data_IF_240502293061
#
_entry.id   IF_240502293061
#
_cell.length_a   1.000
_cell.length_b   1.000
_cell.length_c   1.000
_cell.angle_alpha   90.00
_cell.angle_beta   90.00
_cell.angle_gamma   90.00
#
_symmetry.space_group_name_H-M   'P 1'
#
loop_
_entity.id
_entity.type
_entity.pdbx_description
1 polymer ?
2 non-polymer ?
3 non-polymer ?
4 non-polymer ?
5 non-polymer ?
6 non-polymer ?
7 non-polymer ?
8 non-polymer ?
9 water ?
#
# COMPACT_ATOMS: atom_id res chain seq x y z
N UNK A 23 30.17 -10.18 -14.59
CA UNK A 23 30.14 -9.99 -13.11
C UNK A 23 29.07 -10.85 -12.46
N UNK A 24 29.44 -11.53 -11.36
CA UNK A 24 28.52 -12.40 -10.63
C UNK A 24 27.45 -11.59 -9.90
N UNK A 25 27.81 -10.37 -9.51
CA UNK A 25 26.88 -9.44 -8.91
C UNK A 25 25.82 -8.99 -9.93
N UNK A 26 26.26 -8.67 -11.14
CA UNK A 26 25.37 -8.17 -12.19
C UNK A 26 24.42 -9.23 -12.72
N UNK A 27 24.85 -10.49 -12.68
CA UNK A 27 23.99 -11.63 -13.03
C UNK A 27 22.94 -11.84 -11.94
N UNK A 28 23.37 -11.79 -10.68
CA UNK A 28 22.47 -11.83 -9.51
C UNK A 28 21.44 -10.71 -9.55
N UNK A 29 21.85 -9.54 -10.04
CA UNK A 29 20.98 -8.38 -10.16
C UNK A 29 20.00 -8.55 -11.31
N UNK A 30 20.48 -9.12 -12.42
CA UNK A 30 19.66 -9.39 -13.60
C UNK A 30 18.45 -10.26 -13.24
N UNK A 31 18.70 -11.35 -12.50
CA UNK A 31 17.66 -12.31 -12.16
C UNK A 31 16.73 -11.78 -11.07
N UNK A 32 17.30 -11.13 -10.06
CA UNK A 32 16.49 -10.50 -9.02
C UNK A 32 15.53 -9.47 -9.63
N UNK A 33 15.99 -8.75 -10.64
CA UNK A 33 15.13 -7.80 -11.35
C UNK A 33 13.97 -8.50 -12.07
N UNK A 34 14.20 -9.72 -12.58
CA UNK A 34 13.12 -10.51 -13.14
C UNK A 34 12.13 -10.90 -12.03
N UNK A 35 12.63 -11.20 -10.84
CA UNK A 35 11.80 -11.56 -9.69
C UNK A 35 11.00 -10.37 -9.16
N UNK A 36 11.63 -9.20 -9.10
CA UNK A 36 10.94 -7.96 -8.74
C UNK A 36 9.78 -7.68 -9.72
N UNK A 37 10.01 -7.94 -11.00
CA UNK A 37 8.96 -7.77 -12.02
C UNK A 37 7.78 -8.73 -11.77
N UNK A 38 8.06 -9.98 -11.44
CA UNK A 38 6.98 -10.94 -11.17
C UNK A 38 6.12 -10.50 -9.98
N UNK A 39 6.78 -9.98 -8.95
CA UNK A 39 6.13 -9.52 -7.72
C UNK A 39 5.01 -8.53 -7.99
N UNK A 40 5.15 -7.77 -9.08
CA UNK A 40 4.21 -6.70 -9.44
C UNK A 40 2.90 -7.23 -10.02
N UNK A 41 2.88 -8.51 -10.39
CA UNK A 41 1.66 -9.10 -10.94
C UNK A 41 0.56 -9.21 -9.89
N UNK A 42 0.95 -9.22 -8.61
CA UNK A 42 0.01 -9.29 -7.51
C UNK A 42 -0.31 -7.97 -6.78
N UNK A 43 0.26 -6.85 -7.25
CA UNK A 43 0.20 -5.57 -6.55
C UNK A 43 -1.16 -5.23 -5.93
N UNK A 44 -2.23 -5.49 -6.67
CA UNK A 44 -3.55 -5.06 -6.28
C UNK A 44 -4.34 -6.11 -5.49
N UNK A 45 -3.81 -7.32 -5.43
CA UNK A 45 -4.58 -8.43 -4.86
C UNK A 45 -3.94 -9.11 -3.65
N UNK A 46 -2.70 -8.74 -3.31
CA UNK A 46 -1.94 -9.37 -2.23
C UNK A 46 -2.31 -8.92 -0.80
N UNK A 47 -2.68 -7.66 -0.63
CA UNK A 47 -2.94 -7.12 0.72
C UNK A 47 -3.80 -8.06 1.58
N UNK A 48 -3.42 -8.29 2.86
CA UNK A 48 -2.36 -7.65 3.65
C UNK A 48 -0.99 -8.28 3.46
N UNK A 49 -0.95 -9.40 2.74
CA UNK A 49 0.28 -10.08 2.43
C UNK A 49 1.16 -9.20 1.53
N UNK A 50 2.49 -9.36 1.65
CA UNK A 50 3.47 -8.66 0.81
C UNK A 50 3.47 -9.16 -0.62
N UNK A 51 3.80 -8.26 -1.55
CA UNK A 51 4.15 -8.62 -2.92
C UNK A 51 5.50 -9.28 -2.94
N UNK A 52 5.58 -10.45 -3.58
CA UNK A 52 6.80 -11.25 -3.57
C UNK A 52 6.95 -11.96 -4.89
N UNK A 53 8.14 -11.84 -5.48
CA UNK A 53 8.47 -12.60 -6.68
C UNK A 53 9.58 -13.59 -6.39
N UNK A 54 9.66 -14.62 -7.24
CA UNK A 54 10.72 -15.61 -7.14
C UNK A 54 11.04 -16.20 -8.51
N UNK A 55 12.32 -16.22 -8.86
CA UNK A 55 12.79 -16.99 -10.01
C UNK A 55 13.81 -18.06 -9.59
N UNK A 56 13.78 -19.19 -10.28
CA UNK A 56 14.75 -20.26 -10.06
C UNK A 56 15.56 -20.45 -11.34
N UNK A 57 16.88 -20.46 -11.17
CA UNK A 57 17.84 -20.42 -12.27
C UNK A 57 18.91 -21.48 -12.07
N UNK A 58 19.25 -22.17 -13.16
CA UNK A 58 20.26 -23.22 -13.13
C UNK A 58 20.98 -23.20 -14.46
N UNK A 59 22.30 -23.31 -14.42
CA UNK A 59 23.15 -23.18 -15.63
C UNK A 59 22.77 -21.94 -16.46
N UNK A 60 22.44 -20.84 -15.77
CA UNK A 60 22.03 -19.57 -16.39
C UNK A 60 20.68 -19.65 -17.13
N UNK A 61 19.89 -20.69 -16.84
CA UNK A 61 18.60 -20.89 -17.50
C UNK A 61 17.46 -20.72 -16.51
N UNK A 62 16.45 -19.95 -16.91
CA UNK A 62 15.25 -19.77 -16.09
C UNK A 62 14.40 -21.02 -16.16
N UNK A 63 14.10 -21.61 -15.00
CA UNK A 63 13.32 -22.85 -14.95
C UNK A 63 12.03 -22.75 -14.14
N UNK A 64 11.85 -21.64 -13.41
CA UNK A 64 10.64 -21.46 -12.63
C UNK A 64 10.45 -20.03 -12.23
N UNK A 65 9.22 -19.54 -12.40
CA UNK A 65 8.84 -18.21 -11.96
C UNK A 65 7.63 -18.32 -11.04
N UNK A 66 7.50 -17.39 -10.11
CA UNK A 66 6.38 -17.40 -9.20
C UNK A 66 6.17 -16.03 -8.61
N UNK A 67 4.91 -15.76 -8.27
CA UNK A 67 4.54 -14.58 -7.53
C UNK A 67 3.37 -14.92 -6.61
N UNK A 68 3.22 -14.17 -5.54
CA UNK A 68 2.14 -14.41 -4.59
C UNK A 68 0.92 -13.66 -5.10
N UNK A 69 -0.18 -14.37 -5.41
CA UNK A 69 -1.28 -13.61 -6.01
C UNK A 69 -2.24 -12.97 -4.99
N UNK A 70 -2.40 -13.58 -3.83
CA UNK A 70 -3.50 -13.23 -2.93
C UNK A 70 -3.40 -13.99 -1.61
N UNK A 71 -3.86 -13.36 -0.52
CA UNK A 71 -3.91 -13.99 0.80
C UNK A 71 -4.57 -15.36 0.77
N UNK A 72 -3.92 -16.33 1.40
CA UNK A 72 -4.45 -17.68 1.46
C UNK A 72 -3.87 -18.57 0.38
N UNK A 73 -3.42 -17.96 -0.71
CA UNK A 73 -2.83 -18.72 -1.83
C UNK A 73 -1.34 -19.01 -1.60
N UNK A 74 -0.74 -19.93 -2.40
CA UNK A 74 0.68 -20.24 -2.13
C UNK A 74 1.63 -19.05 -2.26
N UNK A 75 2.73 -19.09 -1.52
CA UNK A 75 3.79 -18.10 -1.61
C UNK A 75 4.56 -18.21 -2.94
N UNK A 76 5.30 -17.15 -3.29
CA UNK A 76 6.00 -17.07 -4.57
C UNK A 76 6.91 -18.27 -4.84
N UNK A 77 7.71 -18.63 -3.85
CA UNK A 77 8.66 -19.74 -3.89
C UNK A 77 8.01 -21.09 -4.26
N UNK A 78 6.79 -21.31 -3.75
CA UNK A 78 6.02 -22.52 -4.04
C UNK A 78 5.65 -22.62 -5.53
N UNK A 79 5.13 -21.54 -6.11
CA UNK A 79 4.83 -21.52 -7.54
C UNK A 79 6.09 -21.76 -8.39
N UNK A 80 7.16 -21.04 -8.07
CA UNK A 80 8.43 -21.15 -8.78
C UNK A 80 9.01 -22.57 -8.74
N UNK A 81 8.89 -23.23 -7.59
CA UNK A 81 9.42 -24.59 -7.41
C UNK A 81 8.58 -25.64 -8.14
N UNK A 82 7.26 -25.46 -8.12
CA UNK A 82 6.35 -26.32 -8.87
C UNK A 82 6.74 -26.34 -10.35
N UNK A 83 7.09 -25.17 -10.89
CA UNK A 83 7.59 -25.05 -12.26
C UNK A 83 8.95 -25.70 -12.45
N UNK A 84 9.90 -25.36 -11.57
CA UNK A 84 11.26 -25.91 -11.60
C UNK A 84 11.29 -27.43 -11.49
N UNK A 85 10.33 -27.98 -10.74
CA UNK A 85 10.26 -29.42 -10.51
C UNK A 85 11.54 -29.97 -9.91
N UNK A 86 11.96 -31.14 -10.37
CA UNK A 86 13.16 -31.80 -9.82
C UNK A 86 14.47 -31.10 -10.19
N UNK A 87 14.40 -30.20 -11.17
CA UNK A 87 15.60 -29.47 -11.63
C UNK A 87 16.01 -28.36 -10.66
N UNK A 88 15.17 -28.09 -9.67
CA UNK A 88 15.46 -27.16 -8.59
C UNK A 88 16.69 -27.57 -7.75
N UNK A 89 17.03 -28.86 -7.76
CA UNK A 89 18.24 -29.34 -7.07
C UNK A 89 19.49 -28.72 -7.67
N UNK A 90 20.31 -28.12 -6.81
CA UNK A 90 21.55 -27.45 -7.24
C UNK A 90 21.35 -26.07 -7.87
N UNK A 91 20.10 -25.64 -8.02
CA UNK A 91 19.80 -24.35 -8.65
C UNK A 91 19.94 -23.17 -7.69
N UNK A 92 19.76 -21.96 -8.22
CA UNK A 92 19.71 -20.75 -7.40
C UNK A 92 18.31 -20.14 -7.45
N UNK A 93 17.78 -19.80 -6.26
CA UNK A 93 16.48 -19.17 -6.15
C UNK A 93 16.66 -17.72 -5.79
N UNK A 94 16.04 -16.84 -6.57
CA UNK A 94 16.03 -15.41 -6.26
C UNK A 94 14.66 -15.06 -5.73
N UNK A 95 14.62 -14.49 -4.53
CA UNK A 95 13.37 -14.11 -3.89
C UNK A 95 13.46 -12.68 -3.33
N UNK A 96 12.44 -11.87 -3.65
CA UNK A 96 12.40 -10.45 -3.28
C UNK A 96 12.24 -10.18 -1.78
N UNK A 97 11.96 -11.24 -1.03
CA UNK A 97 11.73 -11.14 0.41
C UNK A 97 12.16 -12.43 1.10
N UNK A 98 12.56 -12.34 2.35
CA UNK A 98 13.08 -13.49 3.09
C UNK A 98 12.04 -14.62 3.24
N UNK A 99 12.36 -15.82 2.70
CA UNK A 99 11.45 -16.96 2.86
C UNK A 99 10.99 -17.17 4.32
N UNK A 100 9.69 -17.39 4.49
CA UNK A 100 9.06 -17.49 5.80
C UNK A 100 9.51 -18.73 6.57
N UNK A 101 9.45 -18.63 7.90
CA UNK A 101 9.90 -19.70 8.77
C UNK A 101 8.77 -20.24 9.65
N UNK A 102 7.52 -19.93 9.28
CA UNK A 102 6.39 -20.31 10.13
C UNK A 102 5.14 -20.83 9.40
N UNK A 103 4.40 -21.68 10.09
CA UNK A 103 3.14 -22.25 9.60
C UNK A 103 1.98 -21.32 9.94
N UNK A 104 1.15 -21.05 8.92
CA UNK A 104 -0.09 -20.31 9.09
C UNK A 104 -1.15 -20.94 8.22
N UNK A 105 -1.56 -20.23 7.18
CA UNK A 105 -2.50 -20.78 6.20
C UNK A 105 -1.79 -21.75 5.25
N UNK A 106 -0.48 -21.55 5.08
CA UNK A 106 0.39 -22.44 4.28
C UNK A 106 1.65 -22.89 5.05
N UNK A 107 2.32 -23.98 4.61
CA UNK A 107 3.61 -24.42 5.16
C UNK A 107 4.77 -23.41 4.92
N UNK A 108 5.91 -23.56 5.63
CA UNK A 108 6.98 -22.54 5.56
C UNK A 108 7.89 -22.67 4.34
N UNK A 109 8.21 -21.53 3.73
CA UNK A 109 8.99 -21.49 2.47
C UNK A 109 10.44 -21.88 2.61
N UNK A 110 11.04 -21.57 3.75
CA UNK A 110 12.42 -21.96 4.04
C UNK A 110 12.57 -23.48 3.92
N UNK A 111 11.60 -24.22 4.46
CA UNK A 111 11.59 -25.69 4.41
C UNK A 111 11.37 -26.25 3.01
N UNK A 112 10.62 -25.54 2.17
CA UNK A 112 10.37 -25.99 0.79
C UNK A 112 11.64 -25.94 -0.04
N UNK A 113 12.39 -24.84 0.12
CA UNK A 113 13.68 -24.64 -0.55
C UNK A 113 14.70 -25.70 -0.15
N UNK A 114 14.78 -25.98 1.15
CA UNK A 114 15.64 -27.05 1.68
C UNK A 114 15.26 -28.39 1.05
N UNK A 115 13.96 -28.71 1.09
CA UNK A 115 13.42 -29.94 0.54
C UNK A 115 13.80 -30.09 -0.93
N UNK A 116 13.70 -29.00 -1.69
CA UNK A 116 14.06 -28.98 -3.10
C UNK A 116 15.58 -29.07 -3.32
N UNK A 117 16.34 -28.95 -2.24
CA UNK A 117 17.80 -29.06 -2.26
C UNK A 117 18.45 -28.04 -3.21
N UNK A 118 18.03 -26.78 -3.09
CA UNK A 118 18.68 -25.72 -3.83
C UNK A 118 20.10 -25.48 -3.29
N UNK A 119 20.99 -25.02 -4.16
CA UNK A 119 22.37 -24.75 -3.79
C UNK A 119 22.50 -23.39 -3.10
N UNK A 120 21.70 -22.42 -3.56
CA UNK A 120 21.81 -21.02 -3.15
C UNK A 120 20.47 -20.28 -3.23
N UNK A 121 20.20 -19.45 -2.22
CA UNK A 121 19.01 -18.58 -2.19
C UNK A 121 19.45 -17.13 -2.04
N UNK A 122 19.06 -16.30 -3.01
CA UNK A 122 19.42 -14.88 -3.02
C UNK A 122 18.18 -14.07 -2.60
N UNK A 123 18.36 -13.23 -1.58
CA UNK A 123 17.25 -12.48 -0.96
C UNK A 123 17.45 -10.97 -1.07
N UNK A 124 16.41 -10.26 -1.53
CA UNK A 124 16.46 -8.79 -1.60
C UNK A 124 16.25 -8.17 -0.23
N UNK A 125 15.05 -8.29 0.31
CA UNK A 125 14.70 -7.66 1.59
C UNK A 125 14.66 -8.70 2.69
N UNK A 126 15.28 -8.41 3.85
CA UNK A 126 15.08 -9.31 4.99
C UNK A 126 13.66 -9.13 5.52
N UNK A 127 13.24 -10.01 6.42
CA UNK A 127 11.89 -9.88 6.97
C UNK A 127 11.79 -8.62 7.82
N UNK A 128 10.75 -7.81 7.58
CA UNK A 128 10.60 -6.57 8.37
C UNK A 128 10.13 -6.79 9.80
N UNK A 129 9.45 -7.91 10.06
CA UNK A 129 8.95 -8.20 11.41
C UNK A 129 10.13 -8.60 12.30
N UNK A 130 10.45 -7.76 13.31
CA UNK A 130 11.64 -8.06 14.11
C UNK A 130 11.53 -9.37 14.89
N UNK A 131 10.30 -9.80 15.19
CA UNK A 131 10.11 -11.04 15.96
C UNK A 131 10.43 -12.31 15.18
N UNK A 132 10.55 -12.20 13.86
CA UNK A 132 10.82 -13.38 13.04
C UNK A 132 12.03 -13.18 12.10
N UNK A 133 12.56 -11.97 12.05
CA UNK A 133 13.64 -11.63 11.10
C UNK A 133 14.88 -12.50 11.30
N UNK A 134 15.39 -13.03 10.19
CA UNK A 134 16.60 -13.87 10.19
C UNK A 134 16.39 -15.37 10.38
N UNK A 135 15.17 -15.75 10.79
CA UNK A 135 14.87 -17.15 11.12
C UNK A 135 14.75 -18.02 9.86
N UNK A 136 14.23 -17.44 8.78
CA UNK A 136 14.16 -18.13 7.50
C UNK A 136 15.55 -18.36 6.94
N UNK A 137 16.37 -17.30 6.92
CA UNK A 137 17.77 -17.38 6.53
C UNK A 137 18.52 -18.42 7.37
N UNK A 138 18.29 -18.40 8.68
CA UNK A 138 18.93 -19.36 9.58
C UNK A 138 18.66 -20.81 9.15
N UNK A 139 17.41 -21.13 8.82
CA UNK A 139 17.04 -22.48 8.35
C UNK A 139 17.80 -22.87 7.07
N UNK A 140 18.07 -21.88 6.22
CA UNK A 140 18.86 -22.11 5.01
C UNK A 140 20.35 -22.32 5.31
N UNK A 141 20.90 -21.50 6.21
CA UNK A 141 22.28 -21.65 6.69
C UNK A 141 22.53 -23.07 7.20
N UNK A 142 21.62 -23.55 8.04
CA UNK A 142 21.72 -24.88 8.68
C UNK A 142 21.80 -26.04 7.68
N UNK A 143 21.06 -25.93 6.59
CA UNK A 143 21.04 -26.97 5.56
C UNK A 143 22.28 -26.95 4.66
N UNK A 144 23.15 -25.97 4.89
CA UNK A 144 24.33 -25.76 4.05
C UNK A 144 24.05 -24.94 2.81
N UNK A 145 22.85 -24.37 2.72
CA UNK A 145 22.46 -23.58 1.55
C UNK A 145 23.13 -22.21 1.60
N UNK A 146 23.78 -21.84 0.50
CA UNK A 146 24.34 -20.50 0.32
C UNK A 146 23.25 -19.45 0.41
N UNK A 147 23.44 -18.45 1.28
CA UNK A 147 22.53 -17.31 1.36
C UNK A 147 23.29 -16.00 1.31
N UNK A 148 22.99 -15.18 0.32
CA UNK A 148 23.43 -13.79 0.34
C UNK A 148 22.25 -12.85 0.22
N UNK A 149 22.33 -11.74 0.96
CA UNK A 149 21.19 -10.88 1.19
C UNK A 149 21.51 -9.41 0.83
N UNK A 150 20.54 -8.72 0.24
CA UNK A 150 20.67 -7.29 -0.07
C UNK A 150 20.67 -6.90 -1.53
N UNK A 151 20.56 -7.88 -2.42
CA UNK A 151 20.62 -7.65 -3.87
C UNK A 151 19.35 -6.95 -4.36
N UNK A 152 19.55 -5.81 -5.03
CA UNK A 152 18.46 -4.90 -5.43
C UNK A 152 17.45 -4.69 -4.30
N UNK A 153 17.94 -4.48 -3.08
CA UNK A 153 17.06 -4.25 -1.94
C UNK A 153 16.22 -2.99 -2.07
N UNK A 154 16.86 -1.88 -2.48
CA UNK A 154 16.17 -0.61 -2.70
C UNK A 154 14.96 -0.76 -3.63
N UNK A 155 15.18 -1.42 -4.75
CA UNK A 155 14.15 -1.59 -5.78
C UNK A 155 13.05 -2.53 -5.27
N UNK A 156 13.45 -3.55 -4.51
CA UNK A 156 12.49 -4.52 -3.98
C UNK A 156 11.63 -3.91 -2.88
N UNK A 157 12.25 -3.07 -2.04
CA UNK A 157 11.53 -2.34 -0.98
C UNK A 157 10.38 -1.49 -1.49
N UNK A 158 10.52 -0.96 -2.70
CA UNK A 158 9.48 -0.20 -3.36
C UNK A 158 8.22 -1.03 -3.64
N UNK A 159 8.38 -2.36 -3.65
CA UNK A 159 7.28 -3.29 -3.80
C UNK A 159 6.35 -3.33 -2.57
N UNK A 160 6.86 -2.90 -1.43
CA UNK A 160 6.17 -3.15 -0.15
C UNK A 160 6.38 -2.00 0.83
N UNK A 161 6.19 -0.76 0.38
CA UNK A 161 6.39 0.37 1.27
C UNK A 161 5.59 0.27 2.57
N UNK A 162 4.29 -0.02 2.46
CA UNK A 162 3.45 -0.18 3.64
C UNK A 162 3.79 -1.37 4.54
N UNK A 163 3.85 -2.56 3.95
CA UNK A 163 4.15 -3.78 4.73
C UNK A 163 5.47 -3.68 5.49
N UNK A 164 6.52 -3.22 4.81
CA UNK A 164 7.85 -3.10 5.43
C UNK A 164 7.85 -2.09 6.57
N UNK A 165 7.16 -0.98 6.38
CA UNK A 165 7.05 0.02 7.46
C UNK A 165 6.22 -0.48 8.64
N UNK A 166 5.05 -1.06 8.35
CA UNK A 166 4.12 -1.49 9.40
C UNK A 166 4.72 -2.61 10.25
N UNK A 167 5.45 -3.52 9.61
CA UNK A 167 6.00 -4.67 10.30
C UNK A 167 7.21 -4.27 11.16
N UNK A 168 7.94 -3.26 10.71
CA UNK A 168 9.10 -2.79 11.45
C UNK A 168 8.78 -1.72 12.51
N UNK A 169 7.67 -0.99 12.34
CA UNK A 169 7.36 0.10 13.30
C UNK A 169 5.96 0.08 13.93
N UNK A 170 5.07 -0.77 13.43
CA UNK A 170 3.68 -0.78 13.90
C UNK A 170 2.79 0.34 13.35
N UNK A 171 3.29 1.12 12.40
CA UNK A 171 2.50 2.18 11.79
C UNK A 171 2.42 1.98 10.28
N UNK A 172 1.24 2.21 9.68
CA UNK A 172 1.13 2.00 8.25
C UNK A 172 1.84 3.12 7.48
N UNK A 173 2.15 2.87 6.20
CA UNK A 173 2.60 3.91 5.25
C UNK A 173 1.38 4.69 4.82
N UNK A 174 1.40 6.02 5.01
CA UNK A 174 0.23 6.85 4.78
C UNK A 174 0.42 7.84 3.63
N UNK A 175 -0.45 7.74 2.64
CA UNK A 175 -0.46 8.64 1.49
C UNK A 175 -1.65 9.57 1.57
N UNK A 176 -1.36 10.87 1.46
CA UNK A 176 -2.39 11.86 1.50
C UNK A 176 -2.62 12.34 0.09
N UNK A 177 -3.83 12.13 -0.39
CA UNK A 177 -4.23 12.68 -1.68
C UNK A 177 -4.93 14.02 -1.49
N UNK A 178 -4.53 15.02 -2.30
CA UNK A 178 -5.24 16.30 -2.39
C UNK A 178 -5.41 16.73 -3.85
N UNK A 179 -6.50 17.41 -4.10
CA UNK A 179 -6.81 17.93 -5.46
C UNK A 179 -7.14 19.37 -5.27
N UNK A 180 -6.43 20.21 -6.01
CA UNK A 180 -6.67 21.64 -5.86
C UNK A 180 -6.51 22.39 -7.17
N UNK A 181 -6.97 23.63 -7.13
CA UNK A 181 -6.75 24.57 -8.21
C UNK A 181 -5.32 25.09 -8.09
N UNK A 182 -4.89 25.85 -9.08
CA UNK A 182 -3.54 26.44 -9.09
C UNK A 182 -3.36 27.34 -7.90
N UNK A 183 -4.44 28.02 -7.49
CA UNK A 183 -4.33 28.88 -6.32
C UNK A 183 -4.65 28.18 -4.99
N UNK A 184 -4.53 26.86 -5.00
CA UNK A 184 -4.53 26.06 -3.77
C UNK A 184 -5.89 25.87 -3.12
N UNK A 185 -6.97 25.98 -3.91
CA UNK A 185 -8.33 25.88 -3.41
C UNK A 185 -9.00 24.56 -3.82
N UNK A 186 -9.93 24.10 -2.99
CA UNK A 186 -10.58 22.80 -3.18
C UNK A 186 -12.08 22.89 -3.50
N UNK A 187 -12.67 24.07 -3.38
CA UNK A 187 -14.11 24.24 -3.56
C UNK A 187 -14.47 25.70 -3.41
N UNK A 188 -15.64 26.10 -3.91
CA UNK A 188 -16.18 27.42 -3.60
C UNK A 188 -16.64 27.48 -2.14
N UNK A 189 -16.88 28.69 -1.63
CA UNK A 189 -17.27 28.90 -0.23
C UNK A 189 -18.29 27.86 0.27
N UNK A 190 -19.35 27.66 -0.53
CA UNK A 190 -20.23 26.50 -0.39
C UNK A 190 -19.70 25.40 -1.31
N UNK A 191 -19.40 24.25 -0.72
CA UNK A 191 -18.60 23.17 -1.34
C UNK A 191 -18.86 22.69 -2.76
N UNK A 192 -19.45 23.55 -3.61
CA UNK A 192 -19.60 23.28 -5.04
C UNK A 192 -18.25 22.93 -5.69
N UNK A 193 -18.26 21.84 -6.46
CA UNK A 193 -17.07 21.33 -7.15
C UNK A 193 -17.40 20.86 -8.57
N UNK A 196 -13.00 20.16 -10.95
CA UNK A 196 -11.67 20.74 -10.76
C UNK A 196 -10.69 19.92 -11.59
N UNK A 197 -10.29 18.74 -11.10
CA UNK A 197 -9.44 17.83 -11.88
C UNK A 197 -10.27 16.90 -12.79
N UNK A 198 -9.63 16.36 -13.83
CA UNK A 198 -10.31 15.60 -14.88
C UNK A 198 -10.13 14.10 -14.80
N UNK A 199 -10.50 13.42 -15.87
CA UNK A 199 -10.58 11.95 -15.86
C UNK A 199 -9.22 11.25 -15.75
N UNK A 200 -8.18 11.85 -16.33
CA UNK A 200 -6.84 11.28 -16.23
C UNK A 200 -6.35 11.24 -14.78
N UNK A 201 -6.59 12.32 -14.03
CA UNK A 201 -6.27 12.35 -12.60
C UNK A 201 -7.13 11.32 -11.85
N UNK A 202 -8.41 11.26 -12.20
CA UNK A 202 -9.32 10.28 -11.60
C UNK A 202 -8.83 8.85 -11.79
N UNK A 203 -8.38 8.52 -13.01
CA UNK A 203 -7.82 7.19 -13.27
C UNK A 203 -6.56 6.95 -12.43
N UNK A 204 -5.70 7.97 -12.32
CA UNK A 204 -4.48 7.82 -11.54
C UNK A 204 -4.80 7.48 -10.09
N UNK A 205 -5.83 8.13 -9.55
CA UNK A 205 -6.27 7.88 -8.16
C UNK A 205 -6.68 6.42 -7.93
N UNK A 206 -7.26 5.79 -8.96
CA UNK A 206 -7.60 4.37 -8.89
C UNK A 206 -6.41 3.49 -8.48
N UNK A 207 -5.25 3.73 -9.06
CA UNK A 207 -4.04 3.02 -8.70
C UNK A 207 -3.72 3.18 -7.21
N UNK A 208 -3.76 4.41 -6.70
CA UNK A 208 -3.41 4.67 -5.31
C UNK A 208 -4.40 3.98 -4.39
N UNK A 209 -5.68 4.02 -4.76
CA UNK A 209 -6.71 3.33 -3.95
C UNK A 209 -6.46 1.81 -3.94
N UNK A 210 -6.05 1.28 -5.09
CA UNK A 210 -5.95 -0.17 -5.25
C UNK A 210 -4.74 -0.81 -4.57
N UNK A 211 -3.73 -0.01 -4.21
CA UNK A 211 -2.65 -0.54 -3.37
C UNK A 211 -2.87 -0.29 -1.86
N UNK A 212 -3.99 0.35 -1.51
CA UNK A 212 -4.26 0.70 -0.12
C UNK A 212 -5.17 -0.28 0.59
N UNK A 213 -4.82 -0.65 1.82
CA UNK A 213 -5.69 -1.45 2.70
C UNK A 213 -6.90 -0.66 3.19
N UNK A 214 -6.75 0.67 3.25
CA UNK A 214 -7.84 1.54 3.69
C UNK A 214 -7.79 2.89 3.00
N UNK A 215 -8.96 3.40 2.64
CA UNK A 215 -9.08 4.81 2.27
C UNK A 215 -9.77 5.50 3.43
N UNK A 216 -9.11 6.52 3.99
CA UNK A 216 -9.70 7.29 5.10
C UNK A 216 -10.29 8.58 4.61
N UNK A 217 -11.52 8.86 5.06
CA UNK A 217 -12.16 10.13 4.74
C UNK A 217 -12.94 10.64 5.95
N UNK A 218 -13.45 11.85 5.88
CA UNK A 218 -14.26 12.39 6.98
C UNK A 218 -15.71 12.41 6.55
N UNK A 219 -16.60 12.47 7.54
CA UNK A 219 -18.03 12.58 7.27
C UNK A 219 -18.39 13.73 6.29
N UNK A 220 -17.72 14.88 6.42
CA UNK A 220 -18.00 16.05 5.58
C UNK A 220 -17.95 15.73 4.08
N UNK A 221 -16.93 14.95 3.69
CA UNK A 221 -16.71 14.53 2.30
C UNK A 221 -17.82 13.58 1.83
N UNK A 222 -18.18 12.63 2.69
CA UNK A 222 -19.23 11.66 2.39
C UNK A 222 -20.57 12.36 2.18
N UNK A 223 -20.89 13.32 3.06
CA UNK A 223 -22.11 14.09 2.92
C UNK A 223 -22.08 14.96 1.64
N UNK A 224 -20.99 15.71 1.44
CA UNK A 224 -20.88 16.63 0.28
C UNK A 224 -20.83 15.93 -1.07
N UNK A 225 -20.01 14.88 -1.17
CA UNK A 225 -19.74 14.21 -2.44
C UNK A 225 -20.56 12.95 -2.69
N UNK A 226 -20.95 12.26 -1.61
CA UNK A 226 -21.57 10.93 -1.69
C UNK A 226 -20.67 9.93 -2.44
N UNK A 227 -19.37 9.99 -2.13
CA UNK A 227 -18.34 9.18 -2.80
C UNK A 227 -18.38 7.71 -2.39
N UNK A 228 -17.76 6.85 -3.21
CA UNK A 228 -17.64 5.43 -2.85
C UNK A 228 -16.23 5.08 -2.42
N UNK A 229 -15.25 5.79 -2.98
CA UNK A 229 -13.84 5.61 -2.62
C UNK A 229 -13.33 4.21 -2.88
N UNK A 230 -13.93 3.53 -3.85
CA UNK A 230 -13.56 2.16 -4.17
C UNK A 230 -12.77 2.08 -5.48
N UNK A 231 -12.42 0.86 -5.86
CA UNK A 231 -11.68 0.62 -7.10
C UNK A 231 -12.64 0.05 -8.15
N UNK A 232 -12.80 0.77 -9.27
CA UNK A 232 -13.72 0.37 -10.34
C UNK A 232 -13.04 0.25 -11.71
N UNK A 233 -11.80 0.72 -11.82
CA UNK A 233 -11.15 0.82 -13.12
C UNK A 233 -9.63 0.78 -13.03
N UNK A 234 -9.00 -0.22 -13.64
CA UNK A 234 -7.53 -0.31 -13.65
C UNK A 234 -6.98 -0.81 -14.98
N UNK A 235 -5.82 -0.30 -15.37
CA UNK A 235 -5.11 -0.77 -16.57
C UNK A 235 -4.65 -2.20 -16.42
N UNK A 236 -5.02 -3.04 -17.40
CA UNK A 236 -4.52 -4.40 -17.52
C UNK A 236 -4.82 -5.32 -16.35
N UNK A 237 -5.82 -4.96 -15.54
CA UNK A 237 -6.22 -5.73 -14.37
C UNK A 237 -7.74 -5.86 -14.33
N UNK A 238 -8.21 -7.10 -14.16
CA UNK A 238 -9.61 -7.37 -13.91
C UNK A 238 -9.97 -6.94 -12.50
N UNK A 239 -10.93 -6.03 -12.41
CA UNK A 239 -11.37 -5.48 -11.13
C UNK A 239 -11.86 -6.50 -10.11
N UNK A 240 -12.33 -7.66 -10.57
CA UNK A 240 -12.79 -8.73 -9.67
C UNK A 240 -11.64 -9.36 -8.87
N UNK A 241 -10.42 -9.27 -9.38
CA UNK A 241 -9.24 -9.81 -8.69
C UNK A 241 -8.66 -8.83 -7.65
N UNK A 242 -9.11 -7.59 -7.67
CA UNK A 242 -8.62 -6.57 -6.73
C UNK A 242 -9.09 -6.82 -5.30
N UNK A 243 -8.15 -6.80 -4.36
CA UNK A 243 -8.48 -6.73 -2.94
C UNK A 243 -8.79 -5.28 -2.57
N UNK A 244 -10.08 -4.99 -2.44
CA UNK A 244 -10.58 -3.63 -2.26
C UNK A 244 -10.13 -3.02 -0.94
N UNK A 245 -9.81 -1.72 -0.94
CA UNK A 245 -9.57 -0.98 0.31
C UNK A 245 -10.83 -0.91 1.17
N UNK A 246 -10.67 -0.96 2.49
CA UNK A 246 -11.77 -0.64 3.42
C UNK A 246 -11.96 0.86 3.38
N UNK A 247 -13.20 1.31 3.51
CA UNK A 247 -13.50 2.72 3.55
C UNK A 247 -13.70 3.10 5.01
N UNK A 248 -12.82 3.97 5.51
CA UNK A 248 -12.80 4.32 6.93
C UNK A 248 -13.32 5.74 7.01
N UNK A 249 -14.44 5.91 7.72
CA UNK A 249 -15.10 7.18 7.83
C UNK A 249 -15.01 7.74 9.25
N UNK A 250 -14.40 8.91 9.37
CA UNK A 250 -14.26 9.53 10.68
C UNK A 250 -15.47 10.41 10.91
N UNK A 251 -16.29 10.05 11.89
CA UNK A 251 -17.62 10.60 12.00
C UNK A 251 -17.97 10.79 13.47
N UNK A 252 -17.37 11.83 14.07
CA UNK A 252 -17.34 11.93 15.53
C UNK A 252 -18.72 12.18 16.17
N UNK A 253 -19.66 12.69 15.39
CA UNK A 253 -21.02 12.92 15.86
C UNK A 253 -22.01 11.86 15.36
N UNK A 254 -21.48 10.85 14.67
CA UNK A 254 -22.29 9.74 14.16
C UNK A 254 -23.35 10.18 13.16
N UNK A 255 -22.96 11.02 12.21
CA UNK A 255 -23.91 11.58 11.25
C UNK A 255 -24.05 10.83 9.92
N UNK A 256 -23.28 9.77 9.71
CA UNK A 256 -23.33 9.03 8.44
C UNK A 256 -24.77 8.62 8.11
N UNK A 257 -25.31 9.14 6.99
CA UNK A 257 -26.66 8.76 6.60
C UNK A 257 -26.65 7.32 6.10
N UNK A 258 -27.67 6.56 6.52
CA UNK A 258 -27.79 5.16 6.14
C UNK A 258 -27.95 4.98 4.61
N UNK A 259 -28.44 6.02 3.94
CA UNK A 259 -28.64 5.98 2.49
C UNK A 259 -27.39 6.36 1.70
N UNK A 260 -26.29 6.65 2.38
CA UNK A 260 -25.04 7.02 1.70
C UNK A 260 -24.56 5.89 0.80
N UNK A 261 -24.06 6.26 -0.38
CA UNK A 261 -23.59 5.31 -1.37
C UNK A 261 -22.43 4.46 -0.85
N UNK A 262 -21.56 5.07 -0.04
CA UNK A 262 -20.42 4.39 0.58
C UNK A 262 -20.87 3.19 1.43
N UNK A 263 -22.17 3.13 1.78
CA UNK A 263 -22.71 2.04 2.58
C UNK A 263 -23.36 0.89 1.80
N UNK A 264 -23.39 0.96 0.47
CA UNK A 264 -23.99 -0.13 -0.33
C UNK A 264 -23.25 -1.47 -0.15
N UNK A 265 -21.96 -1.39 0.19
CA UNK A 265 -21.12 -2.54 0.47
C UNK A 265 -20.61 -2.49 1.94
N UNK A 266 -21.53 -2.71 2.92
CA UNK A 266 -21.27 -2.33 4.32
C UNK A 266 -20.12 -3.06 5.01
N UNK A 267 -19.89 -4.32 4.65
CA UNK A 267 -18.83 -5.14 5.26
C UNK A 267 -17.40 -4.63 4.94
N UNK A 268 -17.25 -3.75 3.95
CA UNK A 268 -15.95 -3.11 3.72
C UNK A 268 -15.89 -1.67 4.24
N UNK A 269 -16.73 -1.34 5.21
CA UNK A 269 -16.80 0.00 5.78
C UNK A 269 -16.49 -0.03 7.28
N UNK A 270 -15.68 0.94 7.72
CA UNK A 270 -15.42 1.12 9.15
C UNK A 270 -15.75 2.55 9.49
N UNK A 271 -16.47 2.75 10.58
CA UNK A 271 -16.82 4.09 11.03
C UNK A 271 -16.19 4.34 12.39
N UNK A 272 -15.49 5.47 12.51
CA UNK A 272 -15.01 5.89 13.81
C UNK A 272 -15.94 6.96 14.34
N UNK A 273 -16.68 6.63 15.39
CA UNK A 273 -17.66 7.56 15.97
C UNK A 273 -18.42 6.90 17.09
N UNK A 274 -19.46 7.59 17.62
CA UNK A 274 -20.26 7.00 18.70
C UNK A 274 -21.04 5.80 18.17
N UNK A 275 -20.98 4.69 18.91
CA UNK A 275 -21.58 3.43 18.50
C UNK A 275 -23.05 3.58 18.08
N UNK A 276 -23.37 3.04 16.92
CA UNK A 276 -24.73 3.05 16.39
C UNK A 276 -25.11 1.62 16.10
N UNK A 277 -26.19 1.15 16.71
CA UNK A 277 -26.68 -0.20 16.45
C UNK A 277 -27.10 -0.39 14.98
N UNK A 278 -27.63 0.67 14.36
CA UNK A 278 -28.01 0.63 12.94
C UNK A 278 -26.82 0.17 12.12
N UNK A 279 -25.63 0.68 12.45
CA UNK A 279 -24.44 0.33 11.70
C UNK A 279 -23.96 -1.10 11.97
N UNK A 280 -23.98 -1.52 13.24
CA UNK A 280 -23.60 -2.89 13.58
C UNK A 280 -24.51 -3.93 12.89
N UNK A 281 -25.80 -3.63 12.79
CA UNK A 281 -26.77 -4.53 12.16
C UNK A 281 -26.51 -4.71 10.66
N UNK A 282 -25.85 -3.73 10.07
CA UNK A 282 -25.48 -3.79 8.65
C UNK A 282 -24.16 -4.52 8.42
N UNK A 283 -23.43 -4.79 9.50
CA UNK A 283 -22.10 -5.40 9.41
C UNK A 283 -20.94 -4.41 9.33
N UNK A 284 -21.22 -3.12 9.51
CA UNK A 284 -20.17 -2.09 9.48
C UNK A 284 -19.29 -2.24 10.71
N UNK A 285 -17.97 -2.20 10.54
CA UNK A 285 -17.04 -2.28 11.67
C UNK A 285 -17.03 -0.91 12.36
N UNK A 286 -17.25 -0.89 13.67
CA UNK A 286 -17.24 0.40 14.37
C UNK A 286 -16.06 0.54 15.29
N UNK A 287 -15.41 1.70 15.19
CA UNK A 287 -14.26 2.07 16.02
C UNK A 287 -14.66 3.18 17.01
N UNK A 288 -14.18 3.11 18.24
CA UNK A 288 -14.40 4.22 19.18
C UNK A 288 -13.55 5.42 18.76
N UNK A 289 -14.03 6.61 19.09
CA UNK A 289 -13.32 7.85 18.77
C UNK A 289 -11.94 7.77 19.43
N UNK A 290 -10.90 8.00 18.65
CA UNK A 290 -9.52 7.91 19.13
C UNK A 290 -8.63 8.89 18.35
N UNK A 291 -7.48 9.27 18.93
CA UNK A 291 -6.57 10.17 18.22
C UNK A 291 -6.12 9.57 16.90
N UNK A 292 -5.79 10.43 15.94
CA UNK A 292 -5.42 9.97 14.60
C UNK A 292 -4.23 9.00 14.59
N UNK A 293 -3.20 9.30 15.37
CA UNK A 293 -2.05 8.41 15.50
C UNK A 293 -2.46 7.02 16.04
N UNK A 294 -3.32 7.01 17.05
CA UNK A 294 -3.85 5.77 17.62
C UNK A 294 -4.71 5.03 16.58
N UNK A 295 -5.50 5.79 15.80
CA UNK A 295 -6.33 5.22 14.73
C UNK A 295 -5.45 4.45 13.73
N UNK A 296 -4.40 5.11 13.26
CA UNK A 296 -3.44 4.44 12.35
C UNK A 296 -2.83 3.16 12.93
N UNK A 297 -2.44 3.21 14.20
CA UNK A 297 -1.87 2.02 14.87
C UNK A 297 -2.89 0.89 15.00
N UNK A 298 -4.12 1.25 15.35
CA UNK A 298 -5.26 0.32 15.36
C UNK A 298 -5.43 -0.38 14.00
N UNK A 299 -5.44 0.40 12.92
CA UNK A 299 -5.71 -0.16 11.59
C UNK A 299 -4.66 -1.19 11.23
N UNK A 300 -3.41 -0.87 11.57
CA UNK A 300 -2.30 -1.79 11.32
C UNK A 300 -2.34 -3.04 12.22
N UNK A 301 -2.44 -2.80 13.51
CA UNK A 301 -2.30 -3.88 14.50
C UNK A 301 -3.49 -4.82 14.51
N UNK A 302 -4.70 -4.26 14.48
CA UNK A 302 -5.93 -5.03 14.63
C UNK A 302 -6.59 -5.44 13.32
N UNK A 303 -6.33 -4.68 12.25
CA UNK A 303 -7.01 -4.91 10.98
C UNK A 303 -6.08 -5.19 9.80
N UNK A 304 -4.77 -5.29 10.04
CA UNK A 304 -3.78 -5.66 9.03
C UNK A 304 -3.82 -4.70 7.83
N UNK A 305 -3.97 -3.42 8.13
CA UNK A 305 -4.00 -2.38 7.11
C UNK A 305 -2.67 -1.66 7.17
N UNK A 306 -1.81 -1.91 6.17
CA UNK A 306 -0.43 -1.38 6.17
C UNK A 306 -0.19 -0.22 5.20
N UNK A 307 -1.14 0.00 4.28
CA UNK A 307 -1.08 1.14 3.36
C UNK A 307 -2.40 1.88 3.50
N UNK A 308 -2.29 3.16 3.84
CA UNK A 308 -3.44 4.01 4.01
C UNK A 308 -3.41 5.13 2.96
N UNK A 309 -4.56 5.37 2.31
CA UNK A 309 -4.76 6.58 1.50
C UNK A 309 -5.74 7.53 2.22
N UNK A 310 -5.35 8.78 2.45
CA UNK A 310 -6.30 9.77 2.94
C UNK A 310 -6.97 10.52 1.78
N UNK A 311 -8.29 10.50 1.73
CA UNK A 311 -9.05 11.24 0.69
C UNK A 311 -10.12 12.08 1.38
N UNK A 312 -9.75 13.27 1.83
CA UNK A 312 -10.60 14.00 2.78
C UNK A 312 -10.60 15.48 2.50
N UNK A 313 -11.38 16.24 3.27
CA UNK A 313 -11.37 17.69 3.14
C UNK A 313 -10.19 18.33 3.86
N UNK A 314 -10.16 19.65 3.76
CA UNK A 314 -9.12 20.50 4.33
C UNK A 314 -8.85 20.27 5.82
N UNK A 315 -9.90 20.25 6.64
CA UNK A 315 -9.74 20.10 8.07
C UNK A 315 -9.05 18.79 8.45
N UNK A 316 -9.57 17.67 7.98
CA UNK A 316 -8.98 16.37 8.31
C UNK A 316 -7.60 16.21 7.68
N UNK A 317 -7.48 16.63 6.43
CA UNK A 317 -6.18 16.60 5.72
C UNK A 317 -5.11 17.39 6.48
N UNK A 318 -5.46 18.59 6.97
CA UNK A 318 -4.50 19.42 7.69
C UNK A 318 -4.12 18.78 9.05
N UNK A 319 -5.11 18.18 9.72
CA UNK A 319 -4.83 17.45 10.97
C UNK A 319 -3.78 16.38 10.74
N UNK A 320 -3.93 15.57 9.70
CA UNK A 320 -2.94 14.52 9.45
C UNK A 320 -1.55 15.12 9.23
N UNK A 321 -1.50 16.20 8.43
CA UNK A 321 -0.25 16.90 8.12
C UNK A 321 0.40 17.49 9.34
N UNK A 322 -0.38 18.21 10.15
CA UNK A 322 0.20 18.92 11.29
C UNK A 322 0.61 17.95 12.38
N UNK A 323 0.00 16.76 12.42
CA UNK A 323 0.40 15.79 13.43
C UNK A 323 1.59 14.94 12.97
N UNK A 324 2.06 15.20 11.76
CA UNK A 324 3.24 14.51 11.22
C UNK A 324 2.93 13.06 10.89
N UNK A 325 1.71 12.81 10.39
CA UNK A 325 1.26 11.44 10.16
C UNK A 325 1.28 11.03 8.71
N UNK A 326 1.88 11.88 7.86
CA UNK A 326 1.89 11.64 6.44
C UNK A 326 3.28 11.20 6.00
N UNK A 327 3.35 10.06 5.33
CA UNK A 327 4.59 9.63 4.68
C UNK A 327 4.78 10.27 3.30
N UNK A 328 3.69 10.51 2.57
CA UNK A 328 3.79 10.98 1.19
C UNK A 328 2.52 11.70 0.82
N UNK A 329 2.67 12.83 0.15
CA UNK A 329 1.49 13.57 -0.31
C UNK A 329 1.50 13.51 -1.79
N UNK A 330 0.34 13.17 -2.33
CA UNK A 330 0.14 13.10 -3.77
C UNK A 330 -0.83 14.21 -4.11
N UNK A 331 -0.32 15.20 -4.84
CA UNK A 331 -1.05 16.43 -5.06
C UNK A 331 -1.41 16.59 -6.53
N UNK A 332 -2.71 16.68 -6.80
CA UNK A 332 -3.21 16.92 -8.14
C UNK A 332 -3.60 18.38 -8.27
N UNK A 333 -3.07 19.04 -9.30
CA UNK A 333 -3.30 20.47 -9.45
C UNK A 333 -3.90 20.71 -10.82
N UNK A 334 -5.01 21.43 -10.81
CA UNK A 334 -5.80 21.71 -12.01
C UNK A 334 -5.50 23.12 -12.51
N UNK A 335 -5.49 23.34 -13.84
CA UNK A 335 -5.07 24.61 -14.42
C UNK A 335 -6.16 25.68 -14.32
N UNK A 336 -6.54 25.98 -13.09
CA UNK A 336 -7.60 26.94 -12.84
C UNK A 336 -7.38 27.79 -11.58
N UNK A 337 -8.00 28.96 -11.60
CA UNK A 337 -8.01 29.87 -10.46
C UNK A 337 -9.44 29.99 -9.92
N UNK A 338 -9.61 29.69 -8.64
CA UNK A 338 -10.90 29.74 -7.94
C UNK A 338 -11.12 31.00 -7.10
N UNK A 339 -10.05 31.72 -6.81
CA UNK A 339 -10.18 32.98 -6.07
C UNK A 339 -10.03 32.84 -4.57
N UNK A 340 -9.89 33.99 -3.91
CA UNK A 340 -9.48 34.04 -2.51
C UNK A 340 -10.60 33.70 -1.52
N UNK A 341 -11.82 33.49 -2.01
CA UNK A 341 -12.93 33.12 -1.13
C UNK A 341 -13.27 31.64 -1.21
N UNK A 342 -12.54 30.89 -2.05
CA UNK A 342 -12.76 29.47 -2.20
C UNK A 342 -12.02 28.76 -1.07
N UNK A 343 -12.34 27.48 -0.85
CA UNK A 343 -11.82 26.76 0.32
C UNK A 343 -10.33 26.45 0.22
N UNK A 344 -9.56 26.93 1.19
CA UNK A 344 -8.14 26.63 1.29
C UNK A 344 -7.89 25.12 1.49
N UNK A 345 -6.87 24.62 0.81
CA UNK A 345 -6.50 23.20 0.90
C UNK A 345 -5.88 22.85 2.25
N UNK A 346 -5.21 23.82 2.87
CA UNK A 346 -4.50 23.59 4.11
C UNK A 346 -4.88 24.70 5.08
N UNK A 347 -5.46 24.34 6.22
CA UNK A 347 -6.04 25.37 7.07
C UNK A 347 -5.30 25.76 8.34
N UNK A 348 -4.03 25.38 8.44
CA UNK A 348 -3.19 25.92 9.49
C UNK A 348 -3.09 27.43 9.37
N UNK A 349 -2.92 28.09 10.51
CA UNK A 349 -2.65 29.52 10.56
C UNK A 349 -1.22 29.72 11.02
N UNK A 350 -0.32 29.97 10.07
CA UNK A 350 1.08 30.26 10.36
C UNK A 350 1.32 31.76 10.33
N UNK A 351 2.36 32.22 11.02
CA UNK A 351 2.73 33.63 11.05
C UNK A 351 4.05 33.90 10.34
N UNK A 352 5.04 33.04 10.59
CA UNK A 352 6.38 33.20 10.04
C UNK A 352 6.69 32.11 9.02
N UNK A 353 7.59 32.43 8.08
CA UNK A 353 8.02 31.51 7.04
C UNK A 353 8.65 30.24 7.62
N UNK A 354 9.30 30.37 8.76
CA UNK A 354 9.92 29.25 9.48
C UNK A 354 8.93 28.15 9.90
N UNK A 355 7.65 28.50 9.99
CA UNK A 355 6.60 27.52 10.35
C UNK A 355 6.08 26.69 9.15
N UNK A 356 6.46 27.10 7.93
CA UNK A 356 6.03 26.40 6.71
C UNK A 356 6.25 24.88 6.81
N UNK A 357 5.37 24.12 6.19
CA UNK A 357 5.57 22.70 6.03
C UNK A 357 6.22 22.44 4.69
N UNK A 358 7.53 22.17 4.72
CA UNK A 358 8.34 21.93 3.52
C UNK A 358 8.36 20.45 3.21
N UNK A 359 8.35 20.13 1.91
CA UNK A 359 8.39 18.76 1.44
C UNK A 359 9.55 18.66 0.46
N UNK A 360 10.02 17.44 0.26
CA UNK A 360 10.94 17.13 -0.83
C UNK A 360 10.12 16.64 -2.02
N UNK A 361 10.35 17.22 -3.20
CA UNK A 361 9.63 16.82 -4.40
C UNK A 361 10.28 15.57 -4.97
N UNK A 362 9.50 14.51 -5.16
CA UNK A 362 10.01 13.30 -5.84
C UNK A 362 9.91 13.44 -7.34
N UNK A 363 8.73 13.79 -7.82
CA UNK A 363 8.51 13.97 -9.25
C UNK A 363 7.24 14.74 -9.54
N UNK A 364 7.16 15.23 -10.76
CA UNK A 364 5.95 15.84 -11.26
C UNK A 364 5.65 15.23 -12.62
N UNK A 365 4.39 14.90 -12.86
CA UNK A 365 3.96 14.39 -14.16
C UNK A 365 2.75 15.17 -14.66
N UNK A 366 2.54 15.14 -15.96
CA UNK A 366 1.34 15.73 -16.55
C UNK A 366 0.27 14.64 -16.72
N UNK A 367 -0.95 14.92 -16.24
CA UNK A 367 -2.10 14.04 -16.45
C UNK A 367 -3.15 14.77 -17.28
N UNK A 368 -2.98 14.71 -18.59
CA UNK A 368 -3.84 15.43 -19.56
C UNK A 368 -3.74 16.93 -19.26
N UNK A 369 -4.76 17.52 -18.65
CA UNK A 369 -4.72 18.96 -18.35
C UNK A 369 -4.31 19.27 -16.92
N UNK A 370 -4.23 18.24 -16.08
CA UNK A 370 -3.80 18.40 -14.69
C UNK A 370 -2.32 18.03 -14.53
N UNK A 371 -1.77 18.32 -13.36
CA UNK A 371 -0.48 17.76 -13.00
C UNK A 371 -0.56 17.02 -11.67
N UNK A 372 0.41 16.16 -11.44
CA UNK A 372 0.51 15.46 -10.18
C UNK A 372 1.92 15.57 -9.66
N UNK A 373 2.03 16.02 -8.41
CA UNK A 373 3.27 16.03 -7.66
C UNK A 373 3.26 14.91 -6.63
N UNK A 374 4.40 14.28 -6.42
CA UNK A 374 4.58 13.43 -5.24
C UNK A 374 5.62 14.05 -4.35
N UNK A 375 5.30 14.15 -3.05
CA UNK A 375 6.05 14.92 -2.10
C UNK A 375 6.28 14.15 -0.80
N UNK A 376 7.46 14.29 -0.22
CA UNK A 376 7.82 13.63 1.02
C UNK A 376 8.19 14.70 2.06
N UNK A 377 7.60 14.61 3.27
CA UNK A 377 7.94 15.60 4.30
C UNK A 377 9.44 15.66 4.63
N UNK A 378 9.87 16.83 5.11
CA UNK A 378 11.20 17.05 5.66
C UNK A 378 11.02 17.76 6.98
X LIG B 1 6.71 -18.16 2.43
X LIG C 1 -15.61 7.94 -6.04
X LIG C 1 -14.85 7.11 -6.95
X LIG C 1 -16.90 7.33 -5.78
X LIG C 1 -14.86 8.04 -4.79
X LIG C 1 -15.83 9.27 -6.57
X LIG D 1 0.37 -17.71 5.35
X LIG D 1 0.75 -18.76 6.29
X LIG D 1 -0.95 -17.19 5.69
X LIG D 1 1.36 -16.63 5.40
X LIG D 1 0.33 -18.27 4.00
X LIG E 1 -6.26 13.92 18.23
X LIG E 1 -5.77 13.28 16.95
X LIG E 1 -7.61 13.44 18.73
X LIG E 1 -5.21 14.00 19.34
X LIG E 1 -6.48 15.46 17.82
X LIG E 1 -5.44 16.18 17.16
X LIG E 1 -6.00 16.93 15.95
X LIG E 1 -6.61 16.02 15.01
X LIG E 1 -7.07 17.92 16.41
X LIG E 1 -6.85 19.18 15.78
X LIG E 1 -8.36 17.28 15.98
X LIG E 1 -9.39 18.26 15.70
X LIG E 1 -7.96 16.44 14.77
X LIG E 1 -8.86 15.28 14.65
X LIG E 1 -8.83 14.17 15.41
X LIG E 1 -9.83 13.34 15.02
X LIG E 1 -10.48 13.95 14.01
X LIG E 1 -11.56 13.57 13.24
X LIG E 1 -12.10 12.47 13.46
X LIG E 1 -12.00 14.41 12.28
X LIG E 1 -11.42 15.60 12.06
X LIG E 1 -11.88 16.44 11.09
X LIG E 1 -10.35 15.99 12.80
X LIG E 1 -9.87 15.17 13.78
X LIG F 1 1.76 -18.13 -10.21
X LIG F 1 0.34 -17.92 -9.95
X LIG F 1 2.65 -17.54 -9.57
X LIG F 1 -0.03 -17.07 -9.10
X LIG F 1 2.05 -18.94 -11.11
X LIG F 1 -0.48 -18.61 -10.59
X LIG G 1 -16.22 15.28 13.02
X LIG G 1 -17.53 15.83 12.77
X LIG G 1 -15.88 14.14 12.60
X LIG G 1 -18.45 15.08 12.39
X LIG G 1 -15.46 16.02 13.67
X LIG G 1 -17.73 17.04 12.94
X LIG H 1 7.60 -15.30 1.57
X LIG H 1 8.05 -16.68 2.56
X LIG H 1 6.56 -15.76 0.27
X LIG H 1 6.60 -14.02 2.69
X LIG H 1 9.25 -14.50 0.92
X LIG I 1 -13.56 15.10 5.33
X LIG J 1 3.73 -0.51 -2.21
X LIG J 1 3.09 -0.28 -1.12
X LIG J 1 4.99 -0.36 -2.19
X LIG J 1 3.05 -0.95 -3.49
X LIG K 1 8.56 5.27 -8.92
X LIG K 1 9.63 6.30 -8.63
X LIG K 1 7.34 5.35 -8.03
X LIG K 1 9.09 3.87 -9.11
X LIG K 1 8.00 5.69 -10.37
X LIG K 1 6.92 6.62 -10.50
X LIG K 1 5.75 5.96 -11.22
X LIG K 1 4.55 6.68 -10.96
X LIG K 1 5.52 4.54 -10.70
X LIG K 1 6.69 4.04 -10.04
X LIG K 1 4.39 4.67 -9.71
X LIG K 1 4.91 4.78 -8.38
X LIG K 1 3.70 5.97 -10.06
X LIG K 1 2.38 5.71 -10.71
X LIG K 1 1.46 6.65 -10.91
X LIG K 1 0.38 6.12 -11.52
X LIG K 1 0.64 4.82 -11.71
X LIG K 1 -0.11 3.81 -12.28
X LIG K 1 -1.25 4.07 -12.74
X LIG K 1 0.40 2.58 -12.35
X LIG K 1 1.62 2.32 -11.85
X LIG K 1 2.10 1.06 -11.93
X LIG K 1 2.38 3.29 -11.29
X LIG K 1 1.90 4.55 -11.21
#
# INVERSE_FOLDING_TARGET
MGSSHHHHHHSSGENLYFQGHMSELKQDQYWMQQAIELAKRGLYSTKPNPNVGCVIVKDDQLIGEGFHPKAGQPHAEVFALRQAGEQAQGATAYVTLEPCAHYGRTPPCAEALVKAQVKKVVVACPDPNPLVAGKGVQILKNAGIEVEIGICEDLAAKLNQGFLKAMSTGMPYVRLKVASSLDGRTAMASGESKWITGSAARQDVQHWRAISGAVITGIDTVIADDCQLNVRSLHNIDIETVAQPKRVILDRRGRLPLTAKILENPETVMVMGPYRQELADLGVIQLEIQPLKTLLQTLSKQYQIYDVLIEAGATLSSAFLQEGLIDEMISYVAPTLLGQSARAMFNADFEYMAQQLRFKLLDVIQLDQDIRLRLIPTQEKV
ZN ZN
SO4 S O1 O2 O3 O4
SO4 S O1 O2 O3 O4
5GP P O1P O2P O3P O5' C5' C4' O4' C3' O3' C2' O2' C1' N9 C8 N7 C5 C6 O6 N1 C2 N2 N3 C4
OXL C1 C2 O1 O2 O3 O4
OXL C1 C2 O1 O2 O3 O4
CAC AS O1 O2 C1 C2
CL CL
ACT C O OXT CH3
5GP P O1P O2P O3P O5' C5' C4' O4' C3' O3' C2' O2' C1' N9 C8 N7 C5 C6 O6 N1 C2 N2 N3 C4
#
